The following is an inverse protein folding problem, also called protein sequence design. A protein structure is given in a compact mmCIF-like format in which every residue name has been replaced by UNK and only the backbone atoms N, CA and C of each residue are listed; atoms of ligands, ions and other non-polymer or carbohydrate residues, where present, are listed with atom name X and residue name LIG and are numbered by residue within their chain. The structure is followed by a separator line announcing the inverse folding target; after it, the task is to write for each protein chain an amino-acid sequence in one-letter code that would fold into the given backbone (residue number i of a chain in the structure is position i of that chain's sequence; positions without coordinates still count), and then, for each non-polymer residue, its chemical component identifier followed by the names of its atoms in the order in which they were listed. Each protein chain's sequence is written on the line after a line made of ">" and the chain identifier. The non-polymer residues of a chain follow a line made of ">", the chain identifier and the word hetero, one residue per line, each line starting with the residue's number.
data_IF_791211750563
#
_entry.id   IF_791211750563
#
_cell.length_a   1.000
_cell.length_b   1.000
_cell.length_c   1.000
_cell.angle_alpha   90.00
_cell.angle_beta   90.00
_cell.angle_gamma   90.00
#
_symmetry.space_group_name_H-M   'P 1'
#
loop_
_entity.id
_entity.type
_entity.pdbx_description
1 polymer ?
#
# COMPACT_ATOMS: atom_id res chain seq x y z
N UNK A 1 -8.36 -6.11 10.97
CA UNK A 1 -9.29 -6.50 10.06
C UNK A 1 -10.34 -6.77 9.68
N UNK A 2 -11.38 -6.25 8.83
CA UNK A 2 -12.40 -7.05 8.62
C UNK A 2 -12.63 -8.14 7.64
N UNK A 3 -12.93 -8.97 7.74
CA UNK A 3 -13.36 -10.26 7.06
C UNK A 3 -14.96 -10.80 7.10
N UNK A 4 -15.38 -11.89 5.83
CA UNK A 4 -16.67 -12.26 6.63
C UNK A 4 -16.31 -13.70 6.65
N UNK A 5 -16.99 -14.29 7.09
CA UNK A 5 -17.23 -15.44 7.65
C UNK A 5 -18.70 -16.57 7.11
N UNK A 6 -18.42 -16.99 6.07
CA UNK A 6 -19.51 -17.83 5.20
C UNK A 6 -19.43 -19.65 6.02
N UNK A 7 -20.59 -19.84 6.52
CA UNK A 7 -21.34 -21.24 6.82
C UNK A 7 -21.83 -21.72 5.38
N UNK A 8 -20.91 -22.68 5.16
CA UNK A 8 -21.53 -23.60 3.82
C UNK A 8 -21.88 -24.49 4.02
N UNK A 9 -22.75 -25.42 3.23
CA UNK A 9 -22.95 -26.63 3.69
C UNK A 9 -22.56 -27.81 3.30
N UNK A 10 -22.23 -28.79 3.31
CA UNK A 10 -21.47 -30.05 3.09
C UNK A 10 -21.11 -30.34 1.80
N UNK A 11 -21.80 -29.54 0.54
CA UNK A 11 -20.92 -29.36 -0.33
C UNK A 11 -20.14 -28.62 -1.00
N UNK A 12 -19.59 -27.61 0.03
CA UNK A 12 -18.99 -26.59 -0.08
C UNK A 12 -18.62 -25.40 -0.91
N UNK A 13 -20.36 -25.27 -1.27
CA UNK A 13 -20.79 -24.46 -2.38
C UNK A 13 -22.08 -23.64 -1.78
N UNK A 14 -22.92 -24.46 -1.37
CA UNK A 14 -24.19 -23.77 -1.07
C UNK A 14 -24.27 -22.83 0.50
N UNK A 15 -24.38 -21.84 0.34
CA UNK A 15 -24.42 -20.96 1.51
C UNK A 15 -25.00 -20.92 2.46
N UNK A 16 -25.23 -21.52 3.68
CA UNK A 16 -25.97 -21.17 4.94
C UNK A 16 -26.00 -19.96 5.84
N UNK A 17 -24.99 -19.55 5.91
CA UNK A 17 -24.82 -18.53 6.36
C UNK A 17 -24.01 -17.51 6.47
N UNK A 18 -24.03 -16.03 6.58
CA UNK A 18 -23.12 -14.73 6.20
C UNK A 18 -23.05 -13.70 7.35
N UNK A 19 -21.73 -14.15 7.77
CA UNK A 19 -21.51 -12.65 8.88
C UNK A 19 -20.69 -11.80 8.00
N UNK A 20 -20.60 -10.32 7.25
CA UNK A 20 -19.32 -9.25 7.13
C UNK A 20 -19.08 -8.79 8.37
N UNK A 21 -17.35 -8.69 8.76
CA UNK A 21 -17.61 -7.94 10.27
C UNK A 21 -16.38 -6.56 9.47
N UNK A 22 -16.61 -5.51 10.64
CA UNK A 22 -15.43 -4.26 10.29
C UNK A 22 -14.11 -5.15 10.76
N UNK A 23 -13.40 -3.65 10.83
CA UNK A 23 -11.86 -4.21 11.59
C UNK A 23 -12.25 -4.59 12.95
N UNK A 24 -11.61 -5.75 13.23
CA UNK A 24 -11.46 -6.42 14.21
C UNK A 24 -10.18 -6.30 15.65
N UNK A 25 -10.27 -5.04 16.47
CA UNK A 25 -9.54 -5.04 16.90
C UNK A 25 -9.51 -6.13 18.44
N UNK A 26 -8.08 -6.36 19.19
CA UNK A 26 -7.95 -7.15 19.86
C UNK A 26 -8.77 -6.93 21.54
N UNK A 27 -9.48 -7.87 21.63
CA UNK A 27 -10.56 -7.98 22.99
C UNK A 27 -11.42 -6.96 22.69
N UNK A 28 -12.32 -7.61 21.18
CA UNK A 28 -13.34 -7.24 20.89
C UNK A 28 -13.92 -8.40 20.21
N UNK A 29 -15.18 -8.86 20.15
CA UNK A 29 -15.87 -9.93 19.88
C UNK A 29 -16.98 -9.38 18.56
N UNK A 30 -17.29 -9.90 17.71
CA UNK A 30 -18.38 -9.60 16.70
C UNK A 30 -19.07 -10.91 16.92
N UNK A 31 -20.29 -10.93 17.57
CA UNK A 31 -20.98 -11.98 18.09
C UNK A 31 -22.44 -11.71 18.00
N UNK A 32 -23.23 -12.55 17.97
CA UNK A 32 -25.08 -12.64 18.37
C UNK A 32 -25.06 -12.50 19.90
N UNK A 33 -26.10 -11.75 20.17
CA UNK A 33 -27.08 -11.36 21.04
C UNK A 33 -28.44 -11.24 21.02
N UNK A 34 -29.04 -12.05 21.19
CA UNK A 34 -28.90 -13.13 22.25
C UNK A 34 -27.97 -14.41 21.88
N UNK A 35 -27.23 -15.40 22.14
CA UNK A 35 -26.48 -16.35 21.39
C UNK A 35 -27.15 -16.87 20.37
N UNK A 36 -26.71 -16.94 19.48
CA UNK A 36 -27.05 -18.06 18.47
C UNK A 36 -28.71 -17.52 17.56
N UNK A 37 -28.85 -16.45 18.05
CA UNK A 37 -30.36 -16.06 17.31
C UNK A 37 -30.57 -14.80 17.27
N UNK A 38 -29.49 -14.03 17.90
CA UNK A 38 -29.33 -12.24 18.00
C UNK A 38 -28.92 -11.92 17.09
N UNK A 39 -29.10 -10.12 16.48
CA UNK A 39 -27.95 -9.37 15.68
C UNK A 39 -26.79 -9.40 16.01
N UNK A 40 -25.67 -9.88 14.67
CA UNK A 40 -24.22 -9.43 15.24
C UNK A 40 -23.94 -7.84 15.73
N UNK A 41 -23.14 -7.79 16.80
CA UNK A 41 -23.05 -6.67 17.64
C UNK A 41 -21.49 -7.02 18.28
N UNK A 42 -20.41 -5.97 18.85
CA UNK A 42 -19.51 -5.49 19.24
C UNK A 42 -20.06 -6.10 20.49
N UNK A 43 -19.23 -6.85 21.39
CA UNK A 43 -19.19 -7.49 22.87
C UNK A 43 -17.68 -8.21 23.17
N UNK A 44 -17.83 -7.64 24.55
CA UNK A 44 -16.73 -8.33 25.41
C UNK A 44 -16.03 -9.65 25.12
N UNK A 45 -15.53 -10.05 24.55
CA UNK A 45 -14.59 -11.83 23.96
C UNK A 45 -15.55 -12.43 25.33
N UNK A 46 -16.02 -13.75 24.99
CA UNK A 46 -16.45 -14.79 26.15
C UNK A 46 -16.02 -15.97 25.49
N UNK A 47 -14.29 -16.11 25.27
CA UNK A 47 -13.62 -17.46 24.52
C UNK A 47 -14.45 -18.72 24.90
N UNK A 48 -14.92 -19.57 24.16
CA UNK A 48 -15.51 -21.13 25.13
C UNK A 48 -16.75 -20.89 26.30
N UNK A 49 -17.51 -19.61 25.56
CA UNK A 49 -18.50 -19.62 26.99
C UNK A 49 -19.72 -18.90 25.97
N UNK A 50 -20.72 -18.98 26.30
CA UNK A 50 -22.04 -18.42 25.75
C UNK A 50 -21.50 -16.58 25.26
N UNK A 51 -22.35 -16.07 24.11
CA UNK A 51 -22.30 -14.76 23.66
C UNK A 51 -22.91 -13.99 24.96
N UNK A 52 -21.87 -13.61 26.11
CA UNK A 52 -22.87 -13.24 27.21
C UNK A 52 -22.45 -11.51 27.69
N UNK A 53 -21.00 -11.33 27.29
CA UNK A 53 -20.48 -10.31 26.82
C UNK A 53 -21.19 -9.21 26.74
N UNK A 54 -21.61 -8.38 27.61
CA UNK A 54 -22.01 -6.48 28.09
C UNK A 54 -22.10 -6.29 26.23
N UNK A 55 -23.17 -5.54 26.07
CA UNK A 55 -23.25 -4.68 24.33
C UNK A 55 -21.77 -3.42 24.44
N UNK A 56 -21.67 -3.69 23.58
CA UNK A 56 -20.52 -2.29 23.61
C UNK A 56 -21.27 -1.22 22.81
N UNK A 57 -21.63 -0.47 23.87
CA UNK A 57 -22.36 0.74 22.84
C UNK A 57 -21.61 1.74 21.71
N UNK A 58 -20.60 1.76 22.10
CA UNK A 58 -19.71 3.43 21.18
C UNK A 58 -18.24 2.65 21.25
N UNK A 59 -17.45 3.42 20.25
CA UNK A 59 -15.71 3.47 20.52
C UNK A 59 -15.08 4.81 21.59
N UNK A 60 -14.23 4.67 22.24
CA UNK A 60 -12.95 5.48 22.82
C UNK A 60 -12.57 6.42 21.44
N UNK A 61 -12.58 7.72 22.24
CA UNK A 61 -11.81 8.68 21.40
C UNK A 61 -10.61 8.46 21.82
N UNK A 62 -9.86 8.79 19.89
CA UNK A 62 -8.58 8.42 19.87
C UNK A 62 -7.64 8.99 20.35
N UNK A 63 -6.51 8.73 21.41
CA UNK A 63 -5.25 9.74 21.76
C UNK A 63 -5.08 11.06 20.86
N UNK A 64 -4.31 12.14 21.78
CA UNK A 64 -4.36 13.12 21.23
C UNK A 64 -2.47 13.56 21.29
N UNK A 65 -2.01 13.45 20.52
CA UNK A 65 -0.23 13.52 20.93
C UNK A 65 0.03 15.26 21.37
N UNK A 66 1.00 15.64 22.31
CA UNK A 66 1.21 16.93 22.84
C UNK A 66 2.04 17.26 21.19
N UNK A 67 2.61 16.52 20.24
CA UNK A 67 3.75 17.22 19.63
C UNK A 67 2.93 16.16 18.69
N UNK A 68 3.16 16.31 17.53
CA UNK A 68 2.89 15.74 15.68
C UNK A 68 4.20 15.45 15.14
N UNK A 69 3.67 14.56 14.29
CA UNK A 69 5.02 14.08 13.21
C UNK A 69 5.54 15.40 12.87
N UNK A 70 6.68 15.03 12.58
CA UNK A 70 7.99 15.88 12.20
C UNK A 70 9.27 15.83 12.19
N UNK A 71 10.28 17.11 12.63
CA UNK A 71 11.70 16.94 12.27
C UNK A 71 11.47 18.00 13.34
N UNK A 72 12.60 17.37 14.60
CA UNK A 72 12.91 18.25 15.21
C UNK A 72 14.08 18.48 15.92
N UNK A 73 14.88 18.86 16.66
CA UNK A 73 16.51 19.03 17.24
C UNK A 73 16.52 19.04 18.84
N UNK A 74 17.07 17.92 18.86
CA UNK A 74 17.58 17.82 20.56
C UNK A 74 16.32 17.27 21.13
N UNK A 75 16.29 16.23 22.15
CA UNK A 75 15.72 15.32 23.49
C UNK A 75 14.35 16.47 22.95
N UNK A 76 12.91 16.04 22.89
CA UNK A 76 11.81 15.80 22.79
C UNK A 76 11.15 15.21 24.43
N UNK A 77 9.94 15.71 24.50
CA UNK A 77 9.14 14.94 25.92
C UNK A 77 7.72 15.02 25.10
N UNK A 78 7.03 13.90 24.84
CA UNK A 78 5.38 14.10 24.44
C UNK A 78 4.61 13.34 25.05
N UNK A 79 3.75 14.30 25.36
CA UNK A 79 2.83 13.78 26.42
C UNK A 79 1.41 13.24 25.91
N UNK A 80 0.37 12.40 25.71
CA UNK A 80 -0.46 11.93 25.07
C UNK A 80 -1.48 12.41 26.05
N UNK A 81 -2.95 12.35 25.73
CA UNK A 81 -4.04 12.59 26.57
C UNK A 81 -5.39 12.27 25.20
N UNK A 82 -6.44 11.92 26.10
CA UNK A 82 -7.80 11.48 25.55
C UNK A 82 -8.43 12.33 25.81
N UNK A 83 -9.72 12.47 25.07
CA UNK A 83 -10.95 13.09 25.81
C UNK A 83 -11.82 12.14 26.13
N UNK A 84 -11.73 10.71 25.97
CA UNK A 84 -12.53 10.11 26.63
C UNK A 84 -12.38 9.28 28.48
N UNK A 85 -13.03 9.97 28.85
CA UNK A 85 -13.59 9.44 30.42
C UNK A 85 -13.21 8.33 30.91
N UNK A 86 -12.30 8.84 31.96
CA UNK A 86 -11.90 7.31 32.88
C UNK A 86 -11.21 6.29 31.83
N UNK A 87 -10.57 6.84 30.81
CA UNK A 87 -9.80 5.68 29.92
C UNK A 87 -8.52 5.96 30.32
N UNK A 88 -7.90 4.74 30.25
CA UNK A 88 -6.29 4.26 30.15
C UNK A 88 -5.29 4.37 28.60
N UNK A 89 -4.27 5.00 28.85
CA UNK A 89 -3.88 5.13 27.32
C UNK A 89 -2.40 3.57 27.11
N UNK A 90 -2.62 3.38 26.01
CA UNK A 90 -1.88 2.23 25.49
C UNK A 90 -1.19 2.17 24.42
N UNK A 91 0.11 2.38 24.74
CA UNK A 91 1.06 2.34 23.59
C UNK A 91 2.29 1.79 23.59
N UNK A 92 2.88 1.55 22.26
CA UNK A 92 3.92 1.30 21.66
C UNK A 92 4.94 2.24 21.33
N UNK A 93 6.28 1.43 21.23
CA UNK A 93 7.53 2.57 20.24
C UNK A 93 8.25 1.54 19.27
N UNK A 94 8.27 1.68 17.76
CA UNK A 94 8.76 1.24 17.04
C UNK A 94 7.53 0.51 16.03
N UNK A 95 6.70 0.91 16.05
CA UNK A 95 5.74 0.45 15.10
C UNK A 95 4.67 -0.46 15.27
N UNK A 96 4.68 -1.25 15.89
CA UNK A 96 3.95 -2.33 16.72
C UNK A 96 2.50 -1.81 17.10
N UNK A 97 1.57 -1.83 16.20
CA UNK A 97 0.16 -1.70 17.07
C UNK A 97 -0.18 -2.27 18.29
N UNK A 98 -0.46 -1.33 18.84
CA UNK A 98 -1.03 -1.34 21.23
C UNK A 98 -2.14 -1.62 20.91
N UNK A 99 -1.70 -2.62 21.72
CA UNK A 99 -3.72 -3.26 22.69
C UNK A 99 -3.31 -3.32 23.90
N UNK A 100 -4.52 -3.40 24.81
CA UNK A 100 -4.48 -3.51 25.86
C UNK A 100 -3.17 -4.15 27.00
N UNK A 101 -2.57 -5.00 26.31
CA UNK A 101 -1.40 -5.64 26.74
C UNK A 101 -0.34 -5.01 26.80
N UNK A 102 -0.26 -3.66 25.85
CA UNK A 102 0.80 -2.75 25.75
C UNK A 102 0.90 -1.82 26.62
N UNK A 103 2.19 -0.99 26.44
CA UNK A 103 2.59 -0.32 27.73
C UNK A 103 1.77 0.79 28.63
N UNK A 104 1.48 0.48 29.30
CA UNK A 104 0.53 2.08 29.65
C UNK A 104 1.09 3.00 29.70
N UNK A 105 0.48 4.35 29.71
CA UNK A 105 0.86 5.46 29.43
C UNK A 105 0.82 6.33 31.22
N UNK A 106 1.91 6.26 31.82
CA UNK A 106 1.72 7.13 33.30
C UNK A 106 2.59 8.53 33.52
N UNK A 107 3.05 8.73 32.27
CA UNK A 107 3.67 10.26 32.10
C UNK A 107 4.39 10.29 30.94
N UNK A 108 4.72 11.62 30.26
CA UNK A 108 5.24 11.97 29.01
C UNK A 108 6.53 11.06 28.87
N UNK A 109 6.73 11.52 27.58
CA UNK A 109 7.72 10.13 26.93
C UNK A 109 8.65 10.72 26.22
N UNK A 110 9.61 10.39 26.97
CA UNK A 110 10.99 11.02 26.18
C UNK A 110 11.43 10.60 24.67
N UNK A 111 11.62 11.41 23.90
CA UNK A 111 11.86 11.02 22.10
C UNK A 111 13.29 11.46 22.06
N UNK A 112 14.68 11.19 21.81
CA UNK A 112 15.39 11.42 21.61
C UNK A 112 16.59 10.91 20.64
N UNK A 113 16.02 10.43 19.62
CA UNK A 113 15.91 9.55 18.30
C UNK A 113 14.82 9.05 17.16
N UNK A 114 15.31 9.27 15.95
CA UNK A 114 14.19 9.18 15.15
C UNK A 114 13.15 7.78 15.41
N UNK A 115 12.12 7.45 15.55
CA UNK A 115 11.20 6.77 16.22
C UNK A 115 9.35 7.22 15.92
N UNK A 116 8.91 6.01 16.58
CA UNK A 116 7.35 6.27 16.20
C UNK A 116 7.03 5.81 17.25
N UNK A 117 5.64 6.45 17.57
CA UNK A 117 5.09 6.26 18.75
C UNK A 117 3.24 6.36 18.40
N UNK A 118 2.62 4.98 18.66
CA UNK A 118 1.34 4.31 18.46
C UNK A 118 0.71 4.34 19.70
N UNK A 119 -0.67 5.03 19.66
CA UNK A 119 -1.55 4.93 20.90
C UNK A 119 -2.74 4.66 20.81
N UNK A 120 -3.60 4.13 22.01
CA UNK A 120 -5.25 4.04 21.78
C UNK A 120 -5.20 4.24 22.92
N UNK A 121 -6.77 4.78 22.93
CA UNK A 121 -7.78 5.03 24.27
C UNK A 121 -8.15 3.75 24.61
N UNK A 122 -8.27 2.93 25.94
CA UNK A 122 -9.18 1.69 26.56
C UNK A 122 -10.31 2.60 27.62
N UNK A 123 -11.45 2.75 27.34
CA UNK A 123 -12.49 3.23 28.29
C UNK A 123 -13.36 1.72 28.90
N UNK A 124 -13.81 2.16 30.38
CA UNK A 124 -14.84 1.39 30.75
C UNK A 124 -16.16 1.15 29.94
N UNK A 125 -16.58 0.15 29.22
CA UNK A 125 -17.64 -0.14 28.42
C UNK A 125 -17.81 0.11 26.84
N UNK A 126 -16.62 0.62 26.51
CA UNK A 126 -16.64 1.13 25.19
C UNK A 126 -15.54 0.18 24.37
N UNK A 127 -15.59 0.07 23.05
CA UNK A 127 -14.37 -0.29 22.17
C UNK A 127 -13.01 0.69 22.08
N UNK A 128 -11.91 -0.20 21.84
CA UNK A 128 -10.91 0.48 22.40
C UNK A 128 -10.69 1.54 21.01
N UNK A 129 -10.25 2.54 20.86
CA UNK A 129 -9.64 3.70 20.30
C UNK A 129 -9.34 3.28 18.76
N UNK A 130 -9.00 4.54 17.24
CA UNK A 130 -8.72 3.99 16.43
C UNK A 130 -7.44 4.55 17.04
N UNK A 131 -6.37 3.80 16.34
CA UNK A 131 -4.64 3.91 16.40
C UNK A 131 -4.30 5.41 16.01
N UNK A 132 -4.14 6.22 17.03
CA UNK A 132 -3.19 7.73 16.88
C UNK A 132 -1.90 7.15 16.67
N UNK A 133 -0.77 7.67 15.52
CA UNK A 133 0.12 7.81 15.07
C UNK A 133 0.63 8.74 15.01
N UNK A 134 2.48 9.15 15.64
CA UNK A 134 3.21 9.77 15.12
C UNK A 134 4.25 9.55 15.37
N UNK A 135 5.04 9.98 14.16
CA UNK A 135 6.41 9.89 13.61
C UNK A 135 7.64 10.81 13.99
N UNK A 136 8.43 10.79 14.95
CA UNK A 136 9.68 11.89 15.11
C UNK A 136 10.95 11.70 14.37
N UNK A 137 11.53 12.65 13.65
CA UNK A 137 12.87 12.46 13.33
C UNK A 137 13.22 13.20 13.70
N UNK A 138 14.58 13.04 13.90
CA UNK A 138 15.96 13.46 14.84
C UNK A 138 17.00 13.60 14.01
N UNK A 139 17.71 14.90 14.22
CA UNK A 139 19.10 15.32 13.85
C UNK A 139 19.15 15.17 11.96
N UNK A 140 17.96 15.26 11.17
CA UNK A 140 17.69 14.64 10.03
C UNK A 140 17.72 15.80 9.09
N UNK A 141 17.89 15.77 7.68
CA UNK A 141 17.37 16.46 6.86
C UNK A 141 17.33 16.26 5.39
N UNK A 142 16.22 16.48 4.77
CA UNK A 142 15.97 15.73 3.59
C UNK A 142 15.50 16.99 2.76
N UNK A 143 15.92 16.72 1.27
CA UNK A 143 15.80 18.32 0.06
C UNK A 143 14.86 17.57 -0.55
N UNK A 144 14.57 16.45 -0.38
CA UNK A 144 13.42 15.61 -1.11
C UNK A 144 12.40 15.38 -0.08
N UNK A 145 10.83 15.03 -0.47
CA UNK A 145 9.89 14.75 0.03
C UNK A 145 9.66 13.15 1.11
N UNK A 146 9.50 13.07 2.49
CA UNK A 146 9.65 11.82 2.97
C UNK A 146 8.54 11.16 2.98
N UNK A 147 8.10 9.79 2.94
CA UNK A 147 7.15 8.98 3.38
C UNK A 147 7.51 8.08 4.39
N UNK A 148 6.69 8.45 5.76
CA UNK A 148 7.27 7.25 6.65
C UNK A 148 5.63 6.26 6.74
N UNK A 149 6.11 5.06 6.32
CA UNK A 149 5.80 3.95 6.97
C UNK A 149 5.43 3.51 8.12
N UNK A 150 4.67 2.93 8.30
CA UNK A 150 4.04 2.59 10.53
C UNK A 150 3.37 1.53 10.11
N UNK A 151 3.94 0.24 10.34
CA UNK A 151 3.49 -1.11 10.34
C UNK A 151 4.07 -1.81 11.30
N UNK A 152 3.24 -3.29 11.60
CA UNK A 152 3.54 -4.53 12.74
C UNK A 152 4.90 -4.70 11.53
N UNK A 153 6.62 -4.63 12.81
CA UNK A 153 7.43 -5.13 12.54
C UNK A 153 7.13 -6.57 12.36
N UNK A 154 6.17 -7.27 12.51
CA UNK A 154 6.27 -9.00 12.37
C UNK A 154 5.51 -9.03 10.86
N UNK A 155 5.09 -8.06 10.45
CA UNK A 155 4.25 -8.05 9.13
C UNK A 155 5.28 -8.07 7.99
N UNK A 156 6.68 -7.71 8.59
CA UNK A 156 8.06 -7.37 7.63
C UNK A 156 9.17 -8.39 7.83
N UNK A 157 8.98 -8.95 8.94
CA UNK A 157 10.17 -9.69 9.39
C UNK A 157 9.96 -10.73 10.34
N UNK A 158 8.56 -11.56 10.73
CA UNK A 158 8.60 -12.61 11.33
C UNK A 158 9.09 -13.49 10.10
N UNK A 159 9.35 -14.69 10.42
CA UNK A 159 9.80 -16.16 9.88
C UNK A 159 8.47 -16.57 8.79
N UNK A 160 7.29 -16.71 9.63
CA UNK A 160 6.31 -17.51 8.52
C UNK A 160 5.28 -16.35 7.66
N UNK A 161 5.55 -15.03 8.48
CA UNK A 161 4.42 -14.32 7.60
C UNK A 161 5.17 -12.53 7.25
N UNK A 162 6.35 -12.58 7.73
CA UNK A 162 7.11 -11.62 7.25
C UNK A 162 6.93 -11.25 5.90
N UNK A 163 6.67 -10.46 5.05
CA UNK A 163 6.75 -10.03 4.04
C UNK A 163 7.99 -9.86 3.02
N UNK A 164 9.33 -9.41 4.44
CA UNK A 164 10.35 -8.84 3.63
C UNK A 164 11.38 -9.97 3.84
N UNK A 165 11.27 -11.29 4.27
CA UNK A 165 11.77 -12.06 4.48
C UNK A 165 11.96 -13.28 3.82
N UNK A 166 13.26 -14.30 3.70
CA UNK A 166 13.40 -15.95 2.84
C UNK A 166 11.91 -16.44 3.55
N UNK A 167 12.12 -16.22 4.86
CA UNK A 167 11.10 -17.35 5.40
C UNK A 167 11.69 -18.91 5.64
N UNK A 168 10.60 -19.99 5.30
CA UNK A 168 11.14 -21.28 5.41
C UNK A 168 11.76 -21.41 4.11
N UNK A 169 13.20 -21.85 4.58
CA UNK A 169 14.17 -21.86 3.29
C UNK A 169 13.92 -23.46 2.31
N UNK A 170 12.68 -24.02 2.85
CA UNK A 170 12.58 -25.25 2.13
C UNK A 170 11.42 -24.81 1.22
N UNK A 171 10.97 -24.07 0.95
CA UNK A 171 10.03 -23.58 -0.12
C UNK A 171 10.81 -22.96 -1.21
N UNK A 172 12.20 -22.62 -0.86
CA UNK A 172 12.73 -21.61 -1.96
C UNK A 172 13.40 -22.59 -2.89
N UNK A 173 13.63 -21.97 -3.60
CA UNK A 173 14.61 -22.50 -4.43
C UNK A 173 15.99 -23.04 -4.19
N UNK A 174 16.50 -22.44 -3.26
CA UNK A 174 17.91 -22.34 -2.73
C UNK A 174 19.14 -21.21 -3.09
N UNK A 175 19.13 -20.99 -4.22
CA UNK A 175 19.07 -20.13 -5.00
C UNK A 175 18.97 -18.48 -5.41
N UNK A 176 19.35 -17.29 -5.11
CA UNK A 176 19.03 -16.09 -5.80
C UNK A 176 18.27 -15.80 -7.04
N UNK A 177 17.16 -15.70 -6.95
CA UNK A 177 16.64 -14.47 -6.22
C UNK A 177 15.89 -14.86 -5.04
N UNK A 178 15.82 -16.88 -4.59
CA UNK A 178 15.08 -17.67 -4.25
C UNK A 178 13.36 -17.35 -4.13
N UNK A 179 12.78 -17.45 -5.59
CA UNK A 179 11.60 -18.08 -5.70
C UNK A 179 10.73 -19.07 -4.96
N UNK A 180 9.82 -18.82 -4.54
CA UNK A 180 9.26 -19.46 -2.60
C UNK A 180 9.66 -19.16 -1.64
N UNK A 181 10.06 -17.88 -1.79
CA UNK A 181 10.66 -17.44 -0.23
C UNK A 181 9.01 -16.12 -0.13
N UNK A 182 8.93 -16.25 1.40
CA UNK A 182 7.83 -15.27 1.70
C UNK A 182 7.54 -13.38 0.88
N UNK A 183 8.62 -13.20 0.86
CA UNK A 183 8.39 -11.99 -0.53
C UNK A 183 7.78 -12.53 -2.07
N UNK A 184 7.83 -13.37 -2.13
CA UNK A 184 7.05 -14.33 -3.63
C UNK A 184 5.78 -14.17 -2.93
N UNK A 185 5.26 -14.14 -1.70
CA UNK A 185 3.79 -14.64 -1.45
C UNK A 185 2.97 -13.54 -1.60
N UNK A 186 1.45 -13.80 -2.24
CA UNK A 186 1.13 -11.82 -2.01
C UNK A 186 0.07 -11.49 -0.56
N UNK A 187 1.10 -11.32 -0.05
CA UNK A 187 1.09 -10.73 1.09
C UNK A 187 0.14 -9.14 1.11
N UNK A 188 -0.78 -8.61 1.73
CA UNK A 188 -0.97 -7.26 2.38
C UNK A 188 -1.33 -7.17 3.64
N UNK A 189 -0.42 -6.25 4.21
CA UNK A 189 -0.67 -5.69 5.44
C UNK A 189 -0.85 -4.36 5.68
N UNK A 190 -1.91 -3.84 6.85
CA UNK A 190 -1.80 -2.34 7.05
C UNK A 190 -0.64 -1.55 6.78
N UNK A 191 -1.16 -0.50 6.69
CA UNK A 191 0.40 0.19 7.03
C UNK A 191 -0.39 2.02 6.95
N UNK A 192 0.42 2.73 8.04
CA UNK A 192 -0.03 3.81 8.09
C UNK A 192 0.88 4.78 7.28
N UNK A 193 0.76 5.59 6.49
CA UNK A 193 1.35 6.70 5.76
C UNK A 193 0.99 7.90 5.64
N UNK A 194 2.21 8.39 6.13
CA UNK A 194 3.05 10.08 6.52
C UNK A 194 3.55 10.53 5.24
N UNK A 195 3.25 11.80 4.52
CA UNK A 195 3.61 12.18 3.58
C UNK A 195 4.22 13.74 3.95
N UNK A 196 5.64 14.07 4.17
CA UNK A 196 6.43 14.83 4.19
C UNK A 196 6.56 15.77 3.53
N UNK A 197 6.47 16.71 2.98
CA UNK A 197 6.87 17.59 1.70
C UNK A 197 8.40 17.77 2.17
N UNK A 198 8.82 18.47 1.47
CA UNK A 198 10.65 18.89 1.18
C UNK A 198 10.59 20.17 2.61
N UNK A 199 9.52 21.03 2.73
CA UNK A 199 9.58 22.32 3.81
C UNK A 199 9.15 21.51 5.41
N UNK A 200 8.87 20.09 5.47
CA UNK A 200 8.70 19.54 6.26
C UNK A 200 7.46 19.63 7.01
N UNK A 201 6.38 20.17 6.10
CA UNK A 201 5.21 19.88 6.41
C UNK A 201 4.50 18.69 6.06
N UNK A 202 3.67 18.36 6.88
CA UNK A 202 2.44 17.10 6.76
C UNK A 202 1.55 17.16 5.43
N UNK A 203 1.44 16.68 4.08
CA UNK A 203 0.46 16.89 3.39
C UNK A 203 -0.36 16.09 3.29
N UNK A 204 -0.38 14.75 3.96
CA UNK A 204 -1.70 13.88 3.88
C UNK A 204 -0.90 12.71 5.10
N UNK A 205 -1.88 12.38 5.41
CA UNK A 205 -1.66 10.77 6.08
C UNK A 205 -2.66 9.91 5.71
N UNK A 206 -2.78 8.30 5.69
CA UNK A 206 -3.33 7.51 5.58
C UNK A 206 -3.38 6.31 6.48
N UNK A 207 -4.08 5.87 6.30
CA UNK A 207 -3.97 3.86 6.34
C UNK A 207 -4.32 3.57 4.99
N UNK A 208 -3.44 2.12 4.86
CA UNK A 208 -3.44 1.20 3.48
C UNK A 208 -3.05 0.17 3.29
N UNK A 209 -3.46 -0.33 2.66
CA UNK A 209 -2.61 -2.14 2.26
C UNK A 209 -0.88 -1.96 1.43
N UNK A 210 0.02 -2.74 2.25
CA UNK A 210 1.29 -2.59 1.76
C UNK A 210 1.40 -4.33 1.39
N UNK A 211 1.84 -4.07 0.21
CA UNK A 211 2.44 -5.83 -0.28
C UNK A 211 3.75 -5.70 -1.11
N UNK A 212 4.43 -6.34 -1.27
CA UNK A 212 5.92 -6.59 -2.41
C UNK A 212 5.14 -6.44 -3.92
N UNK A 213 6.32 -5.53 -3.97
CA UNK A 213 6.00 -5.26 -5.73
C UNK A 213 7.41 -5.78 -6.39
N UNK A 214 7.67 -6.22 -7.82
CA UNK A 214 8.57 -6.71 -8.82
C UNK A 214 7.97 -8.31 -8.76
N UNK A 215 8.72 -8.63 -9.36
CA UNK A 215 9.13 -9.99 -9.58
C UNK A 215 10.71 -10.57 -9.03
N UNK A 216 11.38 -10.91 -9.92
CA UNK A 216 13.01 -10.78 -10.15
C UNK A 216 13.75 -9.97 -8.91
N UNK A 217 13.08 -8.75 -8.72
CA UNK A 217 13.86 -7.74 -7.64
C UNK A 217 13.18 -8.02 -6.46
N UNK A 218 12.47 -8.68 -6.26
CA UNK A 218 12.02 -9.02 -4.73
C UNK A 218 13.26 -9.58 -4.30
N UNK A 219 14.29 -10.67 -4.64
CA UNK A 219 15.06 -11.18 -4.49
C UNK A 219 16.31 -10.22 -3.45
N UNK A 220 16.43 -9.19 -4.34
CA UNK A 220 17.70 -7.91 -3.69
C UNK A 220 17.31 -7.44 -1.94
N UNK A 221 18.49 -6.92 -1.63
CA UNK A 221 18.43 -6.76 0.04
C UNK A 221 17.15 -5.39 -0.12
N UNK A 222 17.35 -4.62 -0.75
CA UNK A 222 16.18 -3.56 -1.17
C UNK A 222 15.30 -3.68 -2.33
N UNK A 223 13.93 -3.55 -1.64
CA UNK A 223 12.88 -4.02 -1.60
C UNK A 223 11.84 -3.14 -2.41
N UNK A 224 11.47 -2.86 -3.64
CA UNK A 224 10.15 -2.18 -3.31
C UNK A 224 8.60 -2.46 -2.83
N UNK A 225 8.03 -1.47 -2.85
CA UNK A 225 6.65 -1.88 -2.01
C UNK A 225 5.06 -1.60 -2.80
N UNK A 226 4.34 -2.27 -2.97
CA UNK A 226 3.05 -1.91 -3.75
C UNK A 226 2.25 -0.94 -2.68
N UNK A 227 1.41 -0.04 -2.74
CA UNK A 227 0.51 0.57 -1.97
C UNK A 227 -0.81 0.61 -2.61
N UNK A 228 -1.81 -0.06 -2.16
CA UNK A 228 -3.39 -0.52 -2.27
C UNK A 228 -4.32 0.54 -1.39
N UNK A 229 -4.63 1.26 -2.11
CA UNK A 229 -5.73 2.01 -1.24
C UNK A 229 -6.96 1.13 -1.59
N UNK A 230 -7.57 1.22 0.30
CA UNK A 230 -8.91 0.14 -0.36
C UNK A 230 -9.63 0.77 1.31
N UNK A 231 -11.18 1.28 0.65
CA UNK A 231 -12.30 1.75 1.33
C UNK A 231 -11.82 1.18 3.21
N UNK A 232 -11.15 -0.24 2.86
CA UNK A 232 -11.80 -1.08 4.53
C UNK A 232 -10.35 -0.64 5.29
N UNK A 233 -9.10 0.03 4.72
CA UNK A 233 -7.74 0.43 5.42
C UNK A 233 -8.33 2.00 5.77
N UNK A 234 -9.20 2.76 4.98
CA UNK A 234 -9.52 4.30 5.38
C UNK A 234 -10.08 4.71 4.13
N UNK A 235 -9.10 5.19 2.61
CA UNK A 235 -9.60 5.33 1.91
C UNK A 235 -9.72 4.56 0.53
N UNK A 236 -10.54 4.82 -0.15
CA UNK A 236 -11.14 4.32 -1.49
C UNK A 236 -9.50 4.44 -2.44
N UNK A 237 -9.69 6.10 -2.69
CA UNK A 237 -9.10 6.72 -3.40
C UNK A 237 -8.27 7.78 -2.70
N UNK A 238 -6.95 7.88 -3.14
CA UNK A 238 -6.01 9.12 -2.75
C UNK A 238 -6.44 10.29 -3.48
N UNK A 239 -6.76 11.49 -3.49
CA UNK A 239 -7.32 12.94 -3.88
C UNK A 239 -5.67 13.81 -3.24
N UNK A 240 -4.63 13.84 -4.06
CA UNK A 240 -3.65 14.52 -3.97
C UNK A 240 -3.03 14.58 -5.50
N UNK A 241 -2.39 15.75 -5.78
CA UNK A 241 -1.26 16.16 -7.01
C UNK A 241 0.34 15.49 -6.52
N UNK A 242 0.44 13.75 -6.36
CA UNK A 242 1.23 13.32 -6.38
C UNK A 242 2.18 13.49 -7.33
N UNK A 243 1.90 13.90 -8.46
CA UNK A 243 2.68 13.95 -9.60
C UNK A 243 2.47 15.01 -10.37
N UNK A 244 3.24 16.38 -10.42
CA UNK A 244 2.55 17.87 -10.59
C UNK A 244 2.61 17.91 -11.98
N UNK A 245 3.53 16.68 -12.90
CA UNK A 245 3.59 16.81 -14.59
C UNK A 245 2.40 16.39 -14.91
N UNK A 246 1.19 15.33 -14.17
CA UNK A 246 0.17 14.79 -14.35
C UNK A 246 -1.40 15.93 -14.51
N UNK A 247 -2.54 15.78 -15.18
CA UNK A 247 -3.00 16.77 -15.02
C UNK A 247 -4.67 15.60 -14.52
N UNK A 248 -4.02 14.31 -13.19
CA UNK A 248 -5.05 14.00 -12.49
C UNK A 248 -4.54 14.24 -11.11
N UNK A 249 -5.25 13.78 -10.11
CA UNK A 249 -5.44 13.84 -8.88
C UNK A 249 -5.95 12.76 -7.91
N UNK A 250 -6.12 11.64 -8.59
CA UNK A 250 -6.68 10.86 -7.97
C UNK A 250 -6.15 9.67 -8.20
N UNK A 251 -5.74 8.82 -7.22
CA UNK A 251 -4.99 7.41 -7.18
C UNK A 251 -5.70 6.29 -6.20
N UNK A 252 -5.93 5.38 -7.16
CA UNK A 252 -6.11 4.09 -5.93
C UNK A 252 -4.68 3.35 -5.39
N UNK A 253 -3.73 3.50 -5.93
CA UNK A 253 -2.59 3.54 -5.40
C UNK A 253 -1.27 3.84 -5.93
N UNK A 254 0.12 3.44 -5.39
CA UNK A 254 1.55 3.94 -5.90
C UNK A 254 2.32 2.77 -5.51
N UNK A 255 3.30 3.08 -6.11
CA UNK A 255 4.52 1.99 -5.67
C UNK A 255 5.64 2.97 -4.73
N UNK A 256 6.33 2.32 -4.18
CA UNK A 256 7.58 2.54 -3.89
C UNK A 256 8.39 1.50 -4.55
N UNK A 257 9.44 2.23 -5.13
CA UNK A 257 9.98 1.51 -6.42
C UNK A 257 11.89 1.97 -5.83
N UNK A 258 11.92 0.49 -5.14
CA UNK A 258 13.52 0.71 -4.21
C UNK A 258 14.80 0.80 -5.42
N UNK A 259 14.55 0.70 -6.72
CA UNK A 259 16.04 0.73 -8.10
C UNK A 259 16.77 -0.16 -7.49
N UNK A 260 16.20 -1.67 -6.77
CA UNK A 260 16.94 -2.39 -6.47
C UNK A 260 18.36 -3.16 -7.23
N UNK A 261 18.37 -3.42 -8.37
CA UNK A 261 19.39 -3.81 -9.32
C UNK A 261 19.99 -2.41 -9.85
N UNK A 262 21.56 -2.87 -9.92
CA UNK A 262 22.63 -1.45 -10.00
C UNK A 262 22.15 -1.01 -11.48
N UNK A 263 22.04 -2.05 -12.51
CA UNK A 263 21.65 -1.43 -13.76
C UNK A 263 20.45 -0.49 -13.93
N UNK A 264 19.38 -0.52 -13.08
CA UNK A 264 18.57 0.18 -12.94
C UNK A 264 17.24 1.34 -12.13
N UNK A 265 18.92 1.86 -11.01
CA UNK A 265 18.66 2.61 -10.17
C UNK A 265 18.19 4.12 -10.66
N UNK A 266 18.30 4.27 -11.98
CA UNK A 266 18.01 6.10 -12.47
C UNK A 266 17.29 5.63 -13.37
N UNK A 267 18.02 4.49 -14.01
CA UNK A 267 17.65 3.98 -15.61
C UNK A 267 16.18 4.64 -15.99
N UNK A 268 14.99 4.07 -15.20
CA UNK A 268 13.62 4.33 -15.69
C UNK A 268 13.11 5.39 -15.43
N UNK A 269 13.83 6.47 -14.48
CA UNK A 269 13.59 7.56 -13.69
C UNK A 269 14.33 8.87 -15.29
N UNK A 270 15.70 8.19 -15.80
CA UNK A 270 15.88 8.91 -16.68
C UNK A 270 15.36 8.93 -17.99
N UNK A 271 15.18 7.65 -18.01
CA UNK A 271 13.51 7.51 -19.31
C UNK A 271 12.61 8.11 -19.24
N UNK A 272 11.75 7.78 -18.01
CA UNK A 272 10.93 8.84 -17.87
C UNK A 272 11.11 10.34 -18.91
N UNK A 273 12.15 10.62 -18.15
CA UNK A 273 12.17 12.60 -18.06
C UNK A 273 12.66 12.83 -19.54
N UNK A 274 13.45 11.48 -20.63
CA UNK A 274 14.12 12.01 -21.50
C UNK A 274 12.46 11.60 -22.62
N UNK A 275 11.32 10.68 -22.20
CA UNK A 275 10.54 10.91 -22.93
C UNK A 275 9.12 12.53 -22.49
N UNK A 276 9.30 12.31 -21.41
CA UNK A 276 9.01 14.06 -21.35
C UNK A 276 9.19 15.22 -22.22
N UNK A 277 10.95 15.02 -22.11
CA UNK A 277 11.45 16.19 -22.43
C UNK A 277 11.83 16.15 -24.50
N UNK A 278 11.07 14.93 -25.11
CA UNK A 278 10.61 15.24 -26.45
C UNK A 278 9.62 14.94 -26.61
N UNK A 279 8.30 15.68 -25.57
CA UNK A 279 7.08 15.35 -26.10
C UNK A 279 6.56 13.79 -26.41
N UNK A 280 7.11 12.96 -26.12
CA UNK A 280 6.61 11.74 -26.40
C UNK A 280 5.50 11.06 -25.89
N UNK A 281 4.26 10.50 -26.79
CA UNK A 281 3.30 9.82 -26.25
C UNK A 281 3.44 8.17 -25.30
N UNK A 282 4.53 8.28 -25.05
CA UNK A 282 4.41 6.96 -24.55
C UNK A 282 4.14 6.84 -22.74
N UNK A 283 3.28 6.08 -22.80
CA UNK A 283 2.38 5.32 -21.49
C UNK A 283 3.58 5.30 -20.39
N UNK A 284 4.33 6.04 -20.03
CA UNK A 284 5.26 5.95 -18.95
C UNK A 284 4.61 6.18 -17.38
N UNK A 285 4.99 5.65 -16.56
CA UNK A 285 4.80 5.94 -15.37
C UNK A 285 5.57 7.16 -14.87
N UNK A 286 4.66 8.13 -13.98
CA UNK A 286 5.10 9.21 -13.29
C UNK A 286 5.57 8.79 -11.85
N UNK A 287 6.73 9.17 -12.00
CA UNK A 287 7.55 9.14 -10.73
C UNK A 287 7.81 10.48 -9.60
N UNK A 288 8.41 9.87 -8.25
CA UNK A 288 9.08 11.64 -7.75
C UNK A 288 9.66 10.35 -6.72
N UNK A 289 11.11 10.91 -6.44
CA UNK A 289 12.06 10.52 -5.38
C UNK A 289 11.84 11.24 -4.25
N UNK A 290 11.48 10.26 -3.57
CA UNK A 290 11.35 10.34 -1.92
C UNK A 290 12.18 9.60 -1.13
N UNK A 291 12.44 9.82 0.18
CA UNK A 291 13.16 9.13 1.38
C UNK A 291 12.03 8.14 2.42
N UNK A 292 12.44 7.19 2.66
CA UNK A 292 11.27 6.45 3.22
C UNK A 292 11.64 6.07 4.81
N UNK A 293 11.39 6.10 5.57
CA UNK A 293 11.58 5.65 6.72
C UNK A 293 10.36 4.78 6.90
N UNK A 294 11.09 3.63 7.64
CA UNK A 294 10.05 2.62 8.03
C UNK A 294 9.88 2.44 9.56
N UNK A 295 8.81 3.04 10.38
CA UNK A 295 8.89 2.63 12.06
C UNK A 295 9.97 3.55 12.39
N UNK A 296 9.90 4.75 11.94
CA UNK A 296 11.25 5.44 12.16
C UNK A 296 12.28 5.53 11.85
N UNK A 297 12.93 4.65 11.44
CA UNK A 297 14.10 4.11 10.79
C UNK A 297 14.62 4.40 8.89
N UNK A 298 15.29 4.87 8.84
CA UNK A 298 15.88 5.36 7.34
C UNK A 298 16.18 4.22 6.75
N UNK A 299 15.50 4.12 5.46
CA UNK A 299 15.34 2.98 4.61
C UNK A 299 16.10 3.51 3.10
N UNK A 300 16.71 5.17 3.19
CA UNK A 300 16.73 5.62 1.70
C UNK A 300 16.07 5.89 0.70
N UNK A 301 16.42 6.08 -0.65
CA UNK A 301 16.18 7.12 -1.24
C UNK A 301 15.13 6.17 -2.09
N UNK A 302 13.88 5.88 -2.69
CA UNK A 302 12.84 5.42 -3.00
C UNK A 302 12.45 6.25 -4.20
N UNK A 303 11.17 5.49 -5.16
CA UNK A 303 11.03 6.66 -6.57
C UNK A 303 9.36 6.27 -6.16
N UNK A 304 8.37 7.19 -5.67
CA UNK A 304 7.17 7.14 -5.39
C UNK A 304 6.81 6.82 -7.06
N UNK A 305 6.25 6.03 -7.32
CA UNK A 305 5.87 5.71 -8.88
C UNK A 305 4.24 5.04 -8.81
N UNK A 306 3.69 6.12 -9.97
CA UNK A 306 2.10 5.52 -10.67
C UNK A 306 2.54 3.80 -10.40
N UNK A 307 0.70 3.06 -10.36
CA UNK A 307 0.65 1.78 -10.31
C UNK A 307 0.68 2.12 -12.41
N UNK A 308 0.85 0.56 -12.82
CA UNK A 308 0.18 -0.06 -14.18
C UNK A 308 -0.93 -0.61 -13.67
N UNK A 309 -1.66 -0.29 -13.69
CA UNK A 309 -3.24 -0.98 -13.75
C UNK A 309 -4.34 -0.24 -14.97
N UNK A 310 -5.15 -0.92 -14.83
CA UNK A 310 -6.17 -0.11 -15.45
C UNK A 310 -6.50 1.33 -14.91
N UNK A 311 -6.98 1.21 -13.78
CA UNK A 311 -6.97 2.47 -12.93
C UNK A 311 -6.06 3.46 -13.83
N UNK A 312 -4.37 2.88 -13.70
CA UNK A 312 -3.86 4.33 -14.49
C UNK A 312 -4.57 4.71 -16.10
N UNK A 313 -4.77 3.52 -16.60
CA UNK A 313 -5.39 3.68 -18.15
C UNK A 313 -6.22 4.72 -18.21
N UNK A 314 -7.52 4.39 -16.96
CA UNK A 314 -8.75 4.79 -16.49
C UNK A 314 -8.11 6.60 -16.47
N UNK A 315 -7.75 6.89 -15.26
CA UNK A 315 -7.11 8.27 -14.84
C UNK A 315 -6.58 9.19 -16.03
N UNK A 316 -5.76 8.23 -16.63
CA UNK A 316 -4.99 9.02 -18.03
C UNK A 316 -5.66 9.49 -18.92
N UNK A 317 -6.39 8.17 -19.39
CA UNK A 317 -6.75 8.65 -21.04
C UNK A 317 -8.48 8.24 -20.95
N UNK A 318 -9.19 8.16 -19.32
CA UNK A 318 -10.66 8.06 -19.43
C UNK A 318 -11.50 6.44 -20.14
N UNK A 319 -10.63 5.84 -20.09
CA UNK A 319 -11.17 4.49 -20.22
C UNK A 319 -11.16 3.49 -19.67
N UNK A 320 -12.39 2.96 -18.75
CA UNK A 320 -12.58 1.93 -18.20
C UNK A 320 -12.33 0.50 -18.70
N UNK A 321 -13.37 0.23 -19.86
CA UNK A 321 -13.16 -1.12 -20.32
C UNK A 321 -11.95 -0.86 -21.11
N UNK A 322 -11.02 -1.68 -21.19
CA UNK A 322 -9.68 -2.49 -21.21
C UNK A 322 -9.51 -3.47 -21.60
N UNK A 323 -8.75 -3.63 -22.90
CA UNK A 323 -7.64 -5.09 -22.46
C UNK A 323 -6.31 -4.33 -22.48
N UNK A 324 -6.12 -5.13 -21.26
CA UNK A 324 -4.36 -4.77 -20.95
C UNK A 324 -3.74 -6.04 -21.00
N UNK A 325 -2.76 -6.22 -21.83
CA UNK A 325 -1.63 -7.30 -22.21
C UNK A 325 -0.28 -7.17 -22.08
N UNK A 326 0.16 -8.10 -21.32
CA UNK A 326 1.67 -7.99 -20.79
C UNK A 326 2.34 -8.92 -21.53
N UNK A 327 3.08 -9.05 -21.51
CA UNK A 327 4.81 -9.73 -21.78
C UNK A 327 4.10 -11.18 -22.37
N UNK A 328 4.33 -11.91 -23.25
CA UNK A 328 4.04 -12.98 -24.07
C UNK A 328 2.38 -13.36 -24.01
N UNK A 329 1.77 -12.23 -24.39
CA UNK A 329 -0.04 -12.22 -24.02
C UNK A 329 -0.94 -12.89 -23.05
N UNK A 330 0.35 -12.46 -21.73
CA UNK A 330 -0.22 -12.11 -20.00
C UNK A 330 -1.30 -11.19 -20.31
N UNK A 331 -2.72 -11.64 -20.12
CA UNK A 331 -3.92 -10.74 -20.07
C UNK A 331 -4.17 -10.00 -18.43
N UNK A 332 -4.19 -9.31 -18.18
CA UNK A 332 -4.14 -8.42 -17.17
C UNK A 332 -5.57 -7.86 -16.55
N UNK A 333 -6.25 -7.45 -17.45
CA UNK A 333 -7.54 -6.91 -17.60
C UNK A 333 -8.06 -7.32 -19.07
N UNK A 334 -9.63 -7.60 -19.18
CA UNK A 334 -10.25 -7.85 -20.38
C UNK A 334 -10.20 -9.52 -21.08
N UNK A 335 -9.38 -9.10 -22.12
CA UNK A 335 -9.27 -10.27 -23.31
C UNK A 335 -8.32 -10.42 -23.71
N UNK A 336 -7.51 -11.51 -24.60
CA UNK A 336 -6.94 -11.10 -25.59
C UNK A 336 -7.19 -10.76 -27.31
N UNK A 337 -8.46 -11.23 -27.55
CA UNK A 337 -9.63 -11.65 -28.26
C UNK A 337 -9.16 -10.23 -29.49
N UNK A 338 -9.30 -8.72 -29.04
CA UNK A 338 -9.58 -7.82 -30.11
C UNK A 338 -8.07 -7.71 -30.61
N UNK A 339 -7.10 -8.18 -29.26
CA UNK A 339 -5.60 -7.82 -29.96
C UNK A 339 -5.11 -8.88 -30.86
N UNK A 340 -5.58 -10.45 -30.67
CA UNK A 340 -5.39 -11.60 -31.72
C UNK A 340 -6.31 -11.12 -33.03
N UNK A 341 -7.07 -10.49 -33.22
CA UNK A 341 -8.06 -9.27 -34.28
C UNK A 341 -6.85 -8.55 -35.21
N UNK A 342 -6.68 -7.53 -34.11
CA UNK A 342 -5.80 -6.19 -34.40
C UNK A 342 -4.44 -7.14 -35.56
N UNK A 343 -3.43 -8.18 -34.68
CA UNK A 343 -2.59 -9.10 -35.54
C UNK A 343 -3.20 -9.46 -36.54
N UNK A 344 -4.14 -9.97 -36.58
CA UNK A 344 -4.15 -11.39 -38.09
C UNK A 344 -4.89 -10.20 -39.14
N UNK A 345 -5.41 -8.64 -38.86
CA UNK A 345 -5.18 -7.52 -39.99
C UNK A 345 -3.90 -7.59 -40.60
N UNK A 346 -2.84 -6.96 -39.42
CA UNK A 346 -1.47 -6.65 -40.19
C UNK A 346 -1.07 -7.89 -40.78
N UNK A 347 -1.27 -9.28 -40.72
CA UNK A 347 -0.48 -10.31 -40.98
C UNK A 347 -0.46 -10.29 -42.42
N UNK A 348 -1.41 -9.74 -43.27
CA UNK A 348 -1.64 -10.33 -44.43
C UNK A 348 -1.49 -8.61 -45.46
N UNK A 349 -1.34 -7.39 -44.54
CA UNK A 349 -1.20 -6.34 -45.14
C UNK A 349 0.48 -6.46 -45.74
N UNK A 350 0.67 -5.55 -46.68
CA UNK A 350 2.09 -4.91 -47.74
C UNK A 350 2.46 -3.62 -47.35
N UNK A 351 3.67 -3.78 -45.97
CA UNK A 351 3.87 -2.38 -45.88
C UNK A 351 4.63 -1.90 -46.45
N UNK A 352 4.37 -1.46 -47.65
CA UNK A 352 5.25 -0.07 -48.75
C UNK A 352 3.94 0.47 -49.27
N UNK A 353 3.06 0.17 -49.01
CA UNK A 353 1.64 1.41 -49.83
C UNK A 353 1.44 2.16 -48.43
N UNK A 354 1.00 3.21 -49.00
CA UNK A 354 0.35 4.23 -48.15
C UNK A 354 -1.10 3.90 -47.78
N UNK A 355 -1.55 3.62 -48.29
CA UNK A 355 -2.87 2.85 -47.46
C UNK A 355 -2.55 1.93 -45.90
N UNK A 356 -1.85 1.35 -46.26
CA UNK A 356 -1.19 0.32 -44.77
C UNK A 356 -1.55 1.60 -43.52
N UNK A 357 -0.49 2.73 -44.10
CA UNK A 357 0.08 3.94 -43.00
C UNK A 357 -1.80 4.00 -42.61
N UNK A 358 -2.01 4.44 -43.58
CA UNK A 358 -3.75 5.04 -43.00
C UNK A 358 -4.56 3.87 -42.03
N UNK A 359 -4.68 2.79 -42.52
CA UNK A 359 -4.90 1.52 -42.13
C UNK A 359 -4.51 1.89 -40.50
N UNK A 360 -3.45 1.44 -40.53
CA UNK A 360 -2.62 1.78 -39.57
C UNK A 360 -3.01 2.82 -38.52
N UNK A 361 -3.14 3.84 -38.55
CA UNK A 361 -3.67 5.16 -38.00
C UNK A 361 -4.72 4.61 -37.23
N UNK A 362 -5.89 4.25 -38.23
CA UNK A 362 -7.15 3.84 -37.87
C UNK A 362 -7.20 3.07 -36.74
N UNK A 363 -6.43 2.17 -36.67
CA UNK A 363 -6.43 0.94 -35.54
C UNK A 363 -5.48 0.72 -34.33
N UNK A 364 -4.56 1.91 -34.54
CA UNK A 364 -3.12 2.02 -33.23
C UNK A 364 -3.24 3.45 -33.44
N UNK A 365 -2.61 4.13 -32.27
CA UNK A 365 -2.17 4.95 -32.08
C UNK A 365 -0.55 5.17 -32.76
N UNK A 366 -0.61 5.56 -34.14
CA UNK A 366 0.50 5.44 -35.04
C UNK A 366 1.68 6.11 -34.09
N UNK A 367 1.54 7.42 -33.68
CA UNK A 367 2.29 8.39 -33.23
C UNK A 367 3.18 7.44 -31.92
N UNK A 368 2.37 7.20 -30.72
CA UNK A 368 2.43 6.85 -29.83
C UNK A 368 3.23 5.50 -30.01
N UNK A 369 2.95 4.47 -31.11
CA UNK A 369 3.78 3.35 -31.22
C UNK A 369 5.58 3.76 -31.95
N UNK A 370 4.83 4.82 -32.99
CA UNK A 370 6.64 5.32 -33.34
C UNK A 370 6.84 5.64 -32.12
N UNK A 371 6.82 6.90 -31.39
CA UNK A 371 7.76 7.35 -30.05
C UNK A 371 7.89 6.42 -29.49
N UNK A 372 7.69 5.01 -29.07
CA UNK A 372 7.92 3.73 -28.59
C UNK A 372 9.14 2.92 -29.10
N UNK A 373 9.08 2.91 -30.39
CA UNK A 373 10.19 2.88 -31.21
C UNK A 373 11.72 3.12 -31.40
N UNK A 374 11.21 5.03 -31.50
CA UNK A 374 12.88 5.68 -31.70
C UNK A 374 13.17 5.40 -30.04
N UNK A 375 12.30 5.61 -28.72
CA UNK A 375 12.82 5.36 -27.42
C UNK A 375 13.61 3.90 -27.32
N UNK A 376 12.93 3.02 -27.81
CA UNK A 376 13.67 1.55 -27.95
C UNK A 376 14.88 1.76 -28.55
N UNK A 377 14.78 1.83 -29.94
CA UNK A 377 16.58 2.50 -30.55
C UNK A 377 17.49 3.12 -29.86
N UNK A 378 16.92 4.27 -29.16
CA UNK A 378 17.80 5.00 -28.62
C UNK A 378 18.23 4.64 -27.30
N UNK A 379 17.59 3.80 -26.46
CA UNK A 379 18.08 3.61 -25.34
C UNK A 379 18.66 2.12 -25.26
N UNK A 380 18.14 1.48 -26.31
CA UNK A 380 19.15 0.12 -26.29
C UNK A 380 18.60 -0.87 -25.39
N UNK A 381 17.10 -0.15 -25.04
CA UNK A 381 16.58 -0.75 -23.83
C UNK A 381 15.34 -2.24 -24.26
N UNK A 382 15.82 -3.21 -24.78
CA UNK A 382 15.31 -4.39 -24.85
C UNK A 382 14.81 -5.25 -23.98
#
# INVERSE_FOLDING_TARGET
>A
CGEFVILTDKDGVTRIDSVSFGEQTEDIAWGRIPDGTGSFQFLTPTPGASNSGGQMQDQAEAPEFSLETGFYAGSQVVGITTPSSNAEIRYEVGGAVPTSNSTLYEGPITVDSSSVIRAIAIAPGLAASDVTTNSYFFDESHTIPVVSFVMEPDSLFDYEKGMYVIGDTAETTGSFPYFGANYYEEFEYPVHIEYIAENGAIEFEFSAGAGMAGNFSRGFHKKSFTINNNAEYGIDELEYELFPQNDYTNYDGFQLRAGAEERSRLLNELMYTINLQWGHKNAMQAYEPVILYINGKYWGIYNLQERKSDDFVESRYGYDDIDMIKDYDDVKDGSYDNYEDLLAVFQNESLSEPEFFALADSLIDLESFTDHWVYQVYTSHG
#
